data_IF_814189481897
#
_entry.id   IF_814189481897
#
_cell.length_a   1.000
_cell.length_b   1.000
_cell.length_c   1.000
_cell.angle_alpha   90.00
_cell.angle_beta   90.00
_cell.angle_gamma   90.00
#
_symmetry.space_group_name_H-M   'P 1'
#
loop_
_entity.id
_entity.type
_entity.pdbx_description
1 polymer ?
#
# COMPACT_ATOMS: atom_id res chain seq x y z
N UNK A 1 -0.25 -24.38 21.62
CA UNK A 1 1.22 -24.21 21.12
C UNK A 1 1.54 -23.53 19.93
N UNK A 2 0.67 -24.49 18.42
CA UNK A 2 1.11 -24.47 17.62
C UNK A 2 0.80 -22.68 16.97
N UNK A 3 -1.00 -22.48 17.37
CA UNK A 3 -1.35 -20.89 16.96
C UNK A 3 -0.62 -19.64 17.67
N UNK A 4 -0.10 -20.30 18.98
CA UNK A 4 0.65 -19.04 19.23
C UNK A 4 2.28 -18.29 19.12
N UNK A 5 2.86 -19.78 17.78
CA UNK A 5 4.10 -19.63 17.24
C UNK A 5 3.83 -18.94 15.98
N UNK A 6 2.95 -19.34 14.99
CA UNK A 6 2.11 -18.84 13.97
C UNK A 6 1.91 -17.32 14.54
N UNK A 7 1.49 -16.77 15.63
CA UNK A 7 1.07 -15.36 15.59
C UNK A 7 2.31 -14.45 15.75
N UNK A 8 2.96 -15.36 16.32
CA UNK A 8 4.62 -14.38 16.56
C UNK A 8 4.99 -14.59 15.57
N UNK A 9 5.25 -15.39 14.51
CA UNK A 9 5.68 -15.22 12.92
C UNK A 9 5.17 -14.18 11.98
N UNK A 10 3.89 -14.37 12.47
CA UNK A 10 2.85 -13.45 11.32
C UNK A 10 2.59 -11.80 12.00
N UNK A 11 3.12 -11.45 13.18
CA UNK A 11 3.12 -10.20 14.11
C UNK A 11 4.45 -9.19 13.04
N UNK A 12 5.56 -10.18 12.40
CA UNK A 12 6.64 -9.25 11.59
C UNK A 12 5.48 -9.13 10.49
N UNK A 13 4.96 -9.32 10.14
CA UNK A 13 4.68 -9.23 8.76
C UNK A 13 4.61 -8.00 8.03
N UNK A 14 4.04 -7.18 9.22
CA UNK A 14 3.24 -5.82 8.84
C UNK A 14 5.23 -5.02 8.99
N UNK A 15 5.60 -5.28 9.77
CA UNK A 15 7.24 -4.55 9.59
C UNK A 15 7.72 -5.06 8.51
N UNK A 16 7.54 -6.40 8.31
CA UNK A 16 8.79 -6.89 6.95
C UNK A 16 8.22 -5.79 6.06
N UNK A 17 6.70 -5.95 5.70
CA UNK A 17 6.24 -4.93 4.82
C UNK A 17 6.65 -3.64 4.53
N UNK A 18 7.25 -3.17 5.60
CA UNK A 18 7.45 -1.76 5.56
C UNK A 18 8.89 -1.88 4.97
N UNK A 19 9.85 -2.72 5.73
CA UNK A 19 10.62 -3.07 5.33
C UNK A 19 11.39 -2.67 3.68
N UNK A 20 10.63 -3.91 3.02
CA UNK A 20 10.37 -3.97 1.45
C UNK A 20 10.20 -2.50 1.62
N UNK A 21 9.29 -1.89 1.15
CA UNK A 21 8.68 -0.76 0.93
C UNK A 21 9.57 0.50 0.77
N UNK A 22 10.42 0.38 1.80
CA UNK A 22 11.20 1.69 2.75
C UNK A 22 12.71 0.95 1.77
N UNK A 23 13.00 0.03 1.33
CA UNK A 23 14.53 -0.23 0.35
C UNK A 23 14.05 -0.16 -0.84
N UNK A 24 12.72 -0.41 -1.32
CA UNK A 24 12.58 -0.20 -2.46
C UNK A 24 12.22 1.32 -2.72
N UNK A 25 11.63 2.22 -1.88
CA UNK A 25 11.64 3.64 -2.13
C UNK A 25 13.18 4.22 -1.91
N UNK A 26 13.65 4.36 -1.59
CA UNK A 26 15.19 4.42 -1.38
C UNK A 26 15.88 3.92 -2.61
N UNK A 27 15.72 2.72 -2.88
CA UNK A 27 16.73 2.52 -4.15
C UNK A 27 15.91 3.57 -5.23
N UNK A 28 14.70 3.74 -5.85
CA UNK A 28 14.16 4.42 -6.60
C UNK A 28 14.67 5.60 -6.50
N UNK A 29 14.11 6.19 -5.46
CA UNK A 29 14.64 7.44 -5.37
C UNK A 29 16.36 8.05 -5.57
N UNK A 30 17.20 7.13 -5.56
CA UNK A 30 18.70 7.10 -5.48
C UNK A 30 18.79 7.32 -7.07
N UNK A 31 17.94 6.11 -7.88
CA UNK A 31 18.13 6.18 -9.02
C UNK A 31 18.77 4.92 -9.46
N UNK A 32 18.86 4.05 -8.49
CA UNK A 32 19.67 2.65 -8.97
C UNK A 32 18.51 1.61 -9.00
N UNK A 33 17.77 1.79 -9.73
CA UNK A 33 16.61 0.70 -9.79
C UNK A 33 15.67 1.35 -11.44
N UNK A 34 16.51 0.44 -12.10
CA UNK A 34 16.74 0.65 -13.70
C UNK A 34 16.10 -0.58 -14.42
N UNK A 35 16.06 -1.80 -14.20
CA UNK A 35 16.52 -2.96 -14.51
C UNK A 35 15.60 -4.20 -13.12
N UNK A 36 15.13 -5.22 -14.51
CA UNK A 36 14.63 -6.16 -13.67
C UNK A 36 15.55 -7.35 -12.48
N UNK A 37 16.82 -6.96 -13.22
CA UNK A 37 18.33 -7.35 -12.35
C UNK A 37 18.53 -6.55 -11.24
N UNK A 38 17.64 -5.31 -11.52
CA UNK A 38 17.93 -4.73 -10.17
C UNK A 38 17.07 -4.37 -9.07
N UNK A 39 15.76 -4.83 -9.52
CA UNK A 39 14.74 -5.83 -8.22
C UNK A 39 15.08 -7.23 -8.02
N UNK A 40 15.92 -7.60 -8.59
CA UNK A 40 16.24 -8.88 -7.80
C UNK A 40 17.41 -8.54 -6.96
N UNK A 41 18.46 -8.23 -7.39
CA UNK A 41 19.54 -7.46 -6.13
C UNK A 41 18.63 -6.66 -5.20
N UNK A 42 17.59 -6.27 -5.42
CA UNK A 42 17.08 -5.45 -3.81
C UNK A 42 16.13 -6.58 -3.24
N UNK A 43 15.47 -7.53 -3.83
CA UNK A 43 14.76 -8.43 -3.33
C UNK A 43 16.10 -9.15 -2.10
N UNK A 44 17.25 -9.77 -2.41
CA UNK A 44 18.18 -10.20 -2.19
C UNK A 44 18.82 -9.81 -0.92
N UNK A 45 19.29 -8.44 -1.28
CA UNK A 45 19.54 -7.37 -0.90
C UNK A 45 18.67 -6.76 1.12
N UNK A 46 17.42 -7.40 0.67
CA UNK A 46 16.48 -7.11 1.61
C UNK A 46 16.49 -8.44 2.49
N UNK A 47 16.10 -9.61 1.76
CA UNK A 47 16.35 -10.77 2.25
C UNK A 47 17.66 -11.35 3.76
N UNK A 48 18.95 -10.40 2.94
CA UNK A 48 20.17 -10.62 3.89
C UNK A 48 20.20 -9.41 4.98
N UNK A 49 19.08 -8.38 4.64
CA UNK A 49 20.07 -7.19 5.46
C UNK A 49 18.82 -7.53 6.66
N UNK A 50 17.60 -7.76 6.49
CA UNK A 50 16.27 -7.98 7.50
C UNK A 50 16.36 -9.43 8.05
N UNK A 51 17.20 -10.36 7.54
CA UNK A 51 16.95 -11.89 7.92
C UNK A 51 16.03 -12.20 7.96
N UNK A 52 15.38 -12.61 6.45
CA UNK A 52 14.24 -13.37 5.73
C UNK A 52 14.46 -14.74 5.56
N UNK A 53 13.84 -15.67 5.56
CA UNK A 53 14.53 -17.29 5.50
C UNK A 53 14.12 -17.08 4.07
N UNK A 54 14.59 -18.57 3.75
CA UNK A 54 15.18 -18.85 2.01
C UNK A 54 13.16 -19.02 1.33
N UNK A 55 12.75 -19.23 2.46
CA UNK A 55 10.93 -19.59 2.00
C UNK A 55 10.24 -18.17 1.78
N UNK A 56 10.46 -17.33 2.20
CA UNK A 56 10.57 -15.89 2.38
C UNK A 56 10.54 -14.97 0.79
N UNK A 57 11.46 -15.59 -0.09
CA UNK A 57 11.53 -14.54 -1.18
C UNK A 57 10.86 -14.65 -1.80
N UNK A 58 9.48 -15.58 -2.27
CA UNK A 58 8.31 -15.24 -2.68
C UNK A 58 7.81 -14.24 -1.88
N UNK A 59 7.62 -13.99 -0.88
CA UNK A 59 6.94 -12.83 -0.13
C UNK A 59 7.60 -11.62 -0.20
N UNK A 60 8.97 -11.74 -0.63
CA UNK A 60 9.33 -10.12 -0.82
C UNK A 60 9.32 -9.70 -2.26
N UNK A 61 9.47 -10.72 -2.92
CA UNK A 61 9.03 -10.34 -4.19
C UNK A 61 7.71 -9.68 -4.48
N UNK A 62 6.54 -10.58 -4.31
CA UNK A 62 5.25 -10.13 -4.39
C UNK A 62 5.04 -9.02 -3.87
N UNK A 63 5.61 -8.62 -2.54
CA UNK A 63 5.77 -7.15 -2.35
C UNK A 63 6.29 -5.98 -2.69
N UNK A 64 7.47 -6.74 -3.39
CA UNK A 64 8.12 -5.36 -4.52
C UNK A 64 6.85 -5.12 -5.39
N UNK A 65 5.94 -6.24 -6.23
CA UNK A 65 4.96 -5.98 -6.93
C UNK A 65 4.08 -5.02 -5.95
N UNK A 66 3.80 -5.39 -4.99
CA UNK A 66 2.43 -5.01 -4.47
C UNK A 66 2.77 -3.39 -4.51
N UNK A 67 3.92 -3.15 -4.23
CA UNK A 67 4.60 -1.73 -3.19
C UNK A 67 4.89 -1.26 -4.84
N UNK A 68 5.06 -1.46 -5.87
CA UNK A 68 4.73 -1.31 -7.22
C UNK A 68 3.56 -1.01 -7.89
N UNK A 69 2.21 -1.09 -7.07
CA UNK A 69 0.87 -1.17 -8.04
C UNK A 69 0.56 -2.27 -8.55
N UNK A 70 1.47 -3.19 -8.61
CA UNK A 70 1.58 -4.63 -9.30
C UNK A 70 0.81 -5.70 -9.04
N UNK A 71 0.11 -6.75 -9.48
CA UNK A 71 -0.50 -8.17 -9.18
C UNK A 71 0.86 -8.78 -8.43
N UNK A 72 0.75 -9.51 -7.75
CA UNK A 72 1.53 -10.48 -7.36
C UNK A 72 1.56 -11.39 -8.25
N UNK A 73 3.22 -12.28 -8.03
CA UNK A 73 3.07 -13.30 -9.49
C UNK A 73 4.40 -14.37 -8.73
N UNK A 74 3.83 -14.39 -7.87
CA UNK A 74 4.82 -15.43 -6.60
C UNK A 74 6.53 -15.36 -7.01
N UNK A 75 6.54 -16.81 -7.01
CA UNK A 75 8.29 -17.07 -7.57
C UNK A 75 8.14 -16.54 -8.78
N UNK A 76 7.77 -16.15 -9.66
CA UNK A 76 8.50 -15.75 -11.49
C UNK A 76 9.50 -14.38 -11.13
N UNK A 77 10.25 -14.33 -11.90
CA UNK A 77 11.37 -13.78 -12.03
C UNK A 77 11.09 -12.01 -12.42
N UNK A 78 11.42 -11.33 -12.15
CA UNK A 78 11.30 -10.00 -12.39
C UNK A 78 11.51 -9.98 -14.07
N UNK A 79 10.66 -8.83 -14.98
CA UNK A 79 10.60 -8.60 -16.08
C UNK A 79 10.36 -7.73 -16.53
N UNK A 80 9.11 -6.57 -16.71
CA UNK A 80 8.75 -5.88 -17.11
C UNK A 80 8.07 -5.14 -15.91
N UNK A 81 8.08 -5.30 -14.54
CA UNK A 81 7.56 -4.34 -13.73
C UNK A 81 8.04 -2.94 -13.76
N UNK A 82 9.18 -2.52 -13.74
CA UNK A 82 9.39 -0.82 -13.58
C UNK A 82 8.88 -0.39 -15.13
N UNK A 83 8.59 -1.09 -15.82
CA UNK A 83 7.89 -0.58 -17.45
C UNK A 83 6.42 0.23 -17.05
N UNK A 84 5.88 -0.39 -16.02
CA UNK A 84 4.91 0.28 -15.67
C UNK A 84 4.36 1.19 -15.00
N UNK A 85 5.64 1.83 -14.14
CA UNK A 85 6.34 2.56 -13.24
C UNK A 85 6.50 3.82 -14.77
N UNK A 86 7.55 3.68 -15.61
CA UNK A 86 7.97 4.32 -16.20
C UNK A 86 7.02 5.24 -17.46
N UNK A 87 6.04 4.06 -17.84
CA UNK A 87 4.52 4.65 -18.49
C UNK A 87 3.19 5.10 -17.53
N UNK A 88 3.82 5.65 -16.19
CA UNK A 88 2.62 5.93 -15.37
C UNK A 88 1.45 5.52 -15.55
N UNK A 89 1.47 4.28 -15.44
CA UNK A 89 0.60 3.36 -15.60
C UNK A 89 0.09 3.44 -15.00
N UNK A 90 -1.57 3.05 -14.43
CA UNK A 90 -2.58 2.93 -13.00
C UNK A 90 -2.63 1.33 -12.54
N UNK A 91 -3.18 1.42 -11.31
CA UNK A 91 -3.26 0.44 -10.67
C UNK A 91 -4.37 0.02 -11.42
N UNK A 92 -4.34 -1.15 -11.82
CA UNK A 92 -5.82 -1.77 -13.25
C UNK A 92 -6.39 -2.73 -12.13
N UNK A 93 -7.56 -3.06 -11.67
CA UNK A 93 -8.75 -4.11 -11.37
C UNK A 93 -8.73 -3.75 -9.78
N UNK A 94 -8.75 -4.78 -8.41
CA UNK A 94 -8.53 -4.63 -7.18
C UNK A 94 -7.51 -3.49 -6.88
N UNK A 95 -7.59 -2.66 -5.75
CA UNK A 95 -6.69 -2.28 -5.34
C UNK A 95 -5.59 -2.75 -3.92
N UNK A 96 -6.08 -3.81 -3.86
CA UNK A 96 -5.89 -5.45 -3.40
C UNK A 96 -5.28 -6.62 -3.84
N UNK A 97 -4.42 -6.94 -3.43
CA UNK A 97 -3.99 -8.59 -3.46
C UNK A 97 -3.54 -9.20 -2.38
N UNK A 98 -3.55 -10.98 -2.99
CA UNK A 98 -3.77 -11.88 -2.34
C UNK A 98 -2.10 -12.04 -2.08
N UNK A 99 -1.12 -12.15 -0.88
CA UNK A 99 0.46 -12.03 -0.66
C UNK A 99 0.38 -13.96 -0.05
N UNK A 100 1.55 -14.54 -1.19
CA UNK A 100 1.87 -15.93 -1.12
C UNK A 100 2.37 -15.62 0.49
N UNK A 101 2.71 -17.01 1.17
CA UNK A 101 2.67 -17.46 2.59
C UNK A 101 1.57 -17.34 3.59
N UNK A 102 0.80 -16.04 4.10
CA UNK A 102 0.86 -16.09 5.44
C UNK A 102 -0.89 -17.11 4.48
N UNK A 103 -1.38 -16.49 3.84
CA UNK A 103 -2.74 -17.70 3.43
C UNK A 103 -2.87 -19.57 3.84
N UNK A 104 -1.45 -19.51 2.86
CA UNK A 104 -1.56 -20.88 2.71
C UNK A 104 -1.20 -21.05 3.65
N UNK A 105 -1.03 -20.82 5.27
CA UNK A 105 -0.36 -21.49 6.10
C UNK A 105 -1.44 -21.32 7.14
N UNK A 106 -2.92 -20.81 6.82
CA UNK A 106 -3.92 -19.73 7.15
C UNK A 106 -4.47 -21.41 7.59
N UNK A 107 -4.73 -21.94 8.70
CA UNK A 107 -5.61 -22.85 8.46
C UNK A 107 -7.30 -22.81 9.52
N UNK A 108 -7.22 -21.40 9.12
CA UNK A 108 -8.94 -20.85 10.05
C UNK A 108 -10.06 -21.42 9.08
N UNK A 109 -11.19 -21.99 9.70
CA UNK A 109 -11.96 -22.58 9.09
C UNK A 109 -12.84 -21.10 9.50
N UNK A 110 -12.25 -19.81 10.08
CA UNK A 110 -13.03 -18.98 10.19
C UNK A 110 -12.38 -17.70 9.55
N UNK A 111 -12.14 -17.77 8.34
CA UNK A 111 -11.46 -16.23 7.80
C UNK A 111 -11.94 -14.80 8.35
N UNK A 112 -11.88 -14.32 9.17
CA UNK A 112 -12.70 -13.02 9.24
C UNK A 112 -12.05 -12.06 8.49
N UNK A 113 -11.59 -12.32 7.44
CA UNK A 113 -11.61 -11.87 5.86
C UNK A 113 -13.39 -11.45 6.21
N UNK A 114 -13.84 -10.70 6.53
CA UNK A 114 -15.25 -10.37 7.09
C UNK A 114 -16.18 -10.00 4.93
N UNK A 115 -15.32 -9.62 4.50
CA UNK A 115 -15.69 -9.50 3.03
C UNK A 115 -16.26 -10.97 2.24
N UNK A 116 -15.52 -12.42 2.81
CA UNK A 116 -16.02 -13.86 2.82
C UNK A 116 -17.29 -14.03 3.15
N UNK A 117 -17.78 -13.47 3.85
CA UNK A 117 -19.10 -13.42 4.94
C UNK A 117 -19.98 -13.04 4.28
N UNK A 118 -19.94 -12.20 3.59
CA UNK A 118 -20.88 -11.62 3.00
C UNK A 118 -21.38 -12.40 1.86
N UNK A 119 -22.52 -12.78 1.14
CA UNK A 119 -22.74 -13.86 -0.04
C UNK A 119 -22.26 -13.19 -1.03
N UNK A 120 -21.14 -12.40 -1.74
CA UNK A 120 -20.43 -11.98 -2.33
C UNK A 120 -19.01 -13.21 -2.81
N UNK A 121 -19.43 -13.70 -3.69
CA UNK A 121 -18.25 -14.75 -3.49
C UNK A 121 -16.52 -14.39 -4.07
N UNK A 122 -16.33 -13.01 -3.30
CA UNK A 122 -15.09 -12.40 -3.58
C UNK A 122 -13.59 -13.16 -3.59
N UNK A 123 -13.92 -14.10 -2.97
CA UNK A 123 -12.89 -14.99 -2.32
C UNK A 123 -13.39 -16.66 -3.21
N UNK A 124 -12.84 -17.24 -3.93
CA UNK A 124 -12.59 -18.78 -4.26
C UNK A 124 -12.00 -19.21 -3.03
N UNK A 125 -11.92 -20.12 -2.39
CA UNK A 125 -11.64 -21.14 -1.31
C UNK A 125 -11.29 -22.33 -1.84
N UNK A 126 -10.19 -22.20 -3.02
CA UNK A 126 -9.67 -23.70 -4.00
C UNK A 126 -8.29 -23.69 -3.39
N UNK A 127 -7.43 -23.39 -2.29
CA UNK A 127 -6.35 -22.65 -2.28
C UNK A 127 -5.95 -21.23 -1.35
N UNK A 128 -6.72 -21.00 -0.73
CA UNK A 128 -6.84 -19.93 -0.01
C UNK A 128 -7.67 -18.85 -1.23
N UNK A 129 -7.77 -17.65 -0.53
CA UNK A 129 -9.02 -16.51 -0.94
C UNK A 129 -8.23 -15.62 -2.72
N UNK A 130 -8.51 -15.99 -3.30
CA UNK A 130 -8.96 -15.00 -4.64
C UNK A 130 -9.61 -14.39 -4.81
N UNK A 131 -8.86 -13.05 -5.15
CA UNK A 131 -9.82 -11.65 -5.26
C UNK A 131 -10.29 -11.05 -6.99
N UNK A 132 -11.73 -11.45 -7.09
CA UNK A 132 -12.47 -11.69 -8.16
C UNK A 132 -12.44 -10.33 -8.60
N UNK A 133 -11.73 -9.39 -9.89
CA UNK A 133 -12.00 -8.68 -10.04
C UNK A 133 -13.45 -7.69 -10.37
N UNK A 134 -14.04 -8.53 -11.08
CA UNK A 134 -15.61 -7.99 -11.11
C UNK A 134 -16.26 -7.81 -9.68
N UNK A 135 -15.73 -8.35 -8.55
CA UNK A 135 -17.06 -7.80 -7.65
C UNK A 135 -16.17 -7.49 -6.61
N UNK A 136 -14.82 -7.01 -6.21
CA UNK A 136 -14.09 -6.32 -5.23
C UNK A 136 -14.56 -4.86 -5.65
N UNK A 137 -14.77 -4.30 -4.23
CA UNK A 137 -15.31 -3.04 -4.29
C UNK A 137 -13.94 -2.06 -4.13
N UNK A 138 -12.95 -2.97 -4.05
CA UNK A 138 -11.69 -1.87 -3.47
C UNK A 138 -11.59 -0.75 -2.37
N UNK A 139 -12.72 -1.62 -1.35
CA UNK A 139 -13.14 -0.98 -0.17
C UNK A 139 -11.99 -1.20 1.12
N UNK A 140 -10.42 -2.10 1.34
CA UNK A 140 -9.92 -2.30 2.11
C UNK A 140 -9.87 -2.92 2.71
N UNK A 141 -11.43 -3.59 3.59
CA UNK A 141 -11.24 -4.12 4.68
C UNK A 141 -10.94 -5.16 4.43
N UNK A 142 -10.55 -6.15 3.66
CA UNK A 142 -9.56 -7.40 3.57
C UNK A 142 -8.68 -7.34 4.10
N UNK A 143 -7.42 -5.87 3.92
CA UNK A 143 -6.33 -5.79 4.41
C UNK A 143 -6.23 -5.43 6.32
N UNK A 144 -7.65 -4.71 6.56
CA UNK A 144 -7.65 -4.44 7.99
C UNK A 144 -7.94 -5.49 8.57
N UNK A 145 -8.35 -6.71 8.41
CA UNK A 145 -9.34 -7.90 8.87
C UNK A 145 -8.40 -8.69 8.98
N UNK A 146 -6.99 -8.90 8.28
CA UNK A 146 -5.91 -10.04 8.02
C UNK A 146 -4.90 -9.84 9.01
N UNK A 147 -4.70 -10.52 10.15
CA UNK A 147 -3.96 -10.16 11.40
C UNK A 147 -2.62 -10.91 10.80
N UNK A 148 -3.03 -11.22 9.82
CA UNK A 148 -1.42 -12.52 9.14
C UNK A 148 -1.14 -11.40 8.06
N UNK A 149 -1.35 -10.94 7.69
CA UNK A 149 -0.99 -9.92 6.23
C UNK A 149 -0.96 -10.84 5.04
N UNK A 150 -1.87 -11.70 4.71
CA UNK A 150 -2.25 -12.64 3.99
C UNK A 150 -2.82 -11.73 2.53
N UNK A 151 -3.07 -10.37 2.94
CA UNK A 151 -3.59 -9.03 1.83
C UNK A 151 -2.66 -8.07 2.24
N UNK A 152 -2.31 -7.48 0.93
CA UNK A 152 -1.82 -5.89 0.84
C UNK A 152 -2.52 -5.23 -0.18
N UNK A 153 -2.51 -3.88 0.38
CA UNK A 153 -2.74 -2.82 -0.50
C UNK A 153 -1.34 -2.62 -1.84
N UNK A 154 -2.24 -2.59 -2.58
CA UNK A 154 -1.30 -1.55 -3.70
C UNK A 154 -0.57 -0.61 -3.63
N UNK A 155 -0.02 -0.22 -4.44
CA UNK A 155 1.05 1.33 -3.66
C UNK A 155 1.05 2.14 -4.82
N UNK A 156 0.31 3.52 -5.18
CA UNK A 156 1.05 3.78 -6.40
C UNK A 156 1.90 5.36 -5.99
N UNK A 157 2.99 4.71 -4.99
CA UNK A 157 4.08 5.65 -4.23
C UNK A 157 5.01 6.15 -5.40
N UNK A 158 5.51 5.50 -5.98
CA UNK A 158 6.55 5.54 -7.31
C UNK A 158 6.67 6.26 -8.23
N UNK A 159 5.22 6.49 -9.00
CA UNK A 159 5.07 7.86 -9.90
C UNK A 159 5.18 9.06 -9.32
N UNK A 160 4.53 9.12 -7.98
CA UNK A 160 4.96 10.50 -7.26
C UNK A 160 6.46 10.83 -6.67
N UNK A 161 7.07 9.64 -6.76
CA UNK A 161 8.30 9.87 -6.82
C UNK A 161 9.12 10.84 -7.72
N UNK A 162 8.90 10.20 -8.64
CA UNK A 162 9.56 11.25 -10.22
C UNK A 162 8.75 12.77 -10.03
N UNK A 163 7.66 12.91 -10.23
CA UNK A 163 6.84 14.07 -9.88
C UNK A 163 7.96 14.92 -8.60
N UNK A 164 8.24 14.48 -7.51
CA UNK A 164 8.84 15.15 -6.59
C UNK A 164 10.25 15.77 -6.97
N UNK A 165 11.10 14.98 -7.86
CA UNK A 165 12.55 15.39 -8.34
C UNK A 165 11.91 16.33 -9.81
N UNK A 166 11.43 16.19 -10.46
CA UNK A 166 10.96 17.33 -11.23
C UNK A 166 10.63 18.65 -10.87
N UNK A 167 12.05 19.28 -10.47
CA UNK A 167 11.70 20.72 -10.01
C UNK A 167 10.60 21.85 -11.04
N UNK A 168 10.45 21.79 -11.96
CA UNK A 168 9.12 22.48 -12.78
C UNK A 168 8.00 22.05 -12.28
N UNK A 169 7.70 21.39 -11.68
CA UNK A 169 6.55 20.75 -11.36
C UNK A 169 5.85 21.21 -10.20
N UNK A 170 4.80 21.95 -9.58
CA UNK A 170 4.94 22.00 -8.02
C UNK A 170 3.71 20.41 -7.77
N UNK A 171 4.12 19.91 -6.92
CA UNK A 171 3.24 18.93 -6.04
C UNK A 171 3.10 19.28 -4.49
N UNK A 172 2.00 18.95 -4.58
CA UNK A 172 1.32 19.87 -2.91
C UNK A 172 0.64 18.20 -2.25
N UNK A 173 0.89 18.12 -1.11
CA UNK A 173 0.52 17.47 -0.68
C UNK A 173 -1.00 17.43 0.22
N UNK A 174 -2.12 16.76 -0.10
CA UNK A 174 -3.93 17.16 0.30
C UNK A 174 -3.43 15.99 1.52
N UNK A 175 -3.81 16.50 2.58
CA UNK A 175 -4.29 15.61 3.75
C UNK A 175 -5.60 15.39 4.64
N UNK A 176 -6.45 14.97 4.67
CA UNK A 176 -7.60 14.53 5.62
C UNK A 176 -7.63 14.96 7.06
N UNK A 177 -8.48 15.03 7.35
CA UNK A 177 -8.16 15.11 8.80
C UNK A 177 -7.65 13.92 9.72
N UNK A 178 -8.32 12.93 9.46
CA UNK A 178 -8.22 11.82 9.65
C UNK A 178 -6.16 11.73 10.07
N UNK A 179 -5.51 12.11 9.17
CA UNK A 179 -3.89 11.95 9.91
C UNK A 179 -4.12 12.54 11.09
N UNK A 180 -4.48 12.79 11.65
CA UNK A 180 -4.25 13.44 12.92
C UNK A 180 -4.08 12.61 14.02
N UNK A 181 -3.26 12.76 14.64
CA UNK A 181 -2.27 11.40 15.65
C UNK A 181 -2.02 10.02 14.98
N UNK A 182 -1.90 10.00 13.68
CA UNK A 182 -1.64 8.85 13.30
C UNK A 182 0.16 8.47 13.49
N UNK A 183 0.73 10.03 13.74
CA UNK A 183 1.98 9.54 13.78
C UNK A 183 2.32 9.73 15.49
N UNK A 184 1.23 10.09 16.48
CA UNK A 184 1.61 10.04 18.10
C UNK A 184 0.75 11.35 18.26
N UNK A 185 0.73 11.48 19.79
CA UNK A 185 0.22 12.85 20.21
C UNK A 185 1.12 14.24 20.10
N UNK A 186 2.31 13.60 19.51
CA UNK A 186 3.53 14.89 20.21
C UNK A 186 3.95 14.76 18.51
N UNK A 187 2.98 14.65 17.49
CA UNK A 187 3.15 15.43 16.01
C UNK A 187 2.18 16.20 15.47
N UNK A 188 2.41 17.79 15.40
CA UNK A 188 1.68 18.40 14.73
C UNK A 188 1.66 18.78 13.21
N UNK A 189 0.49 19.28 13.17
CA UNK A 189 0.47 19.62 11.59
C UNK A 189 1.48 20.20 11.15
N UNK A 190 2.07 21.59 11.65
CA UNK A 190 3.38 22.04 11.18
C UNK A 190 4.54 21.35 10.97
N UNK A 191 4.93 20.14 12.25
CA UNK A 191 5.81 19.39 12.29
C UNK A 191 5.54 18.10 10.87
N UNK A 192 4.35 17.82 10.32
CA UNK A 192 4.20 16.72 9.25
C UNK A 192 4.17 18.02 7.46
N UNK A 193 3.65 19.50 7.57
CA UNK A 193 3.59 20.78 6.81
C UNK A 193 5.23 20.10 6.78
N UNK A 194 6.38 20.49 7.78
CA UNK A 194 7.47 20.56 7.74
C UNK A 194 8.15 19.25 6.98
N UNK A 195 7.67 18.37 7.40
CA UNK A 195 8.19 16.82 6.90
C UNK A 195 7.79 16.45 5.21
N UNK A 196 6.89 16.57 4.95
CA UNK A 196 6.66 16.94 3.36
C UNK A 196 7.10 18.17 2.70
N UNK A 197 7.64 18.80 3.06
CA UNK A 197 8.32 20.08 2.14
C UNK A 197 9.70 19.68 2.17
N UNK A 198 10.33 19.05 3.32
CA UNK A 198 11.55 17.75 3.01
C UNK A 198 11.58 16.83 2.46
N UNK A 199 10.34 16.61 1.81
CA UNK A 199 10.18 15.24 1.07
C UNK A 199 10.07 15.49 -0.60
N UNK A 200 9.94 16.75 -0.70
CA UNK A 200 10.09 17.81 -1.88
C UNK A 200 8.63 18.19 -2.36
N UNK A 201 7.75 18.11 -1.82
CA UNK A 201 6.16 18.70 -1.92
C UNK A 201 6.62 20.17 -1.79
N UNK A 202 5.99 21.06 -2.76
CA UNK A 202 5.46 22.28 -2.18
C UNK A 202 5.12 22.92 -0.99
N UNK A 203 4.18 22.61 -0.57
CA UNK A 203 3.31 22.52 0.53
C UNK A 203 1.99 21.62 0.89
N UNK A 204 1.93 21.67 2.33
CA UNK A 204 0.84 20.73 2.71
C UNK A 204 -0.66 21.12 2.60
N UNK A 205 -1.53 20.80 2.08
CA UNK A 205 -3.11 21.28 2.37
C UNK A 205 -3.90 20.56 2.81
N UNK A 206 -4.78 21.37 3.70
CA UNK A 206 -5.40 20.71 4.81
C UNK A 206 -6.64 20.21 3.85
N UNK A 207 -7.56 19.32 3.54
CA UNK A 207 -8.80 19.37 3.34
C UNK A 207 -9.72 19.72 3.91
N UNK A 208 -9.85 20.03 5.17
CA UNK A 208 -10.73 20.40 6.27
C UNK A 208 -10.83 21.70 6.25
N UNK A 209 -10.16 22.65 5.79
CA UNK A 209 -10.18 24.10 5.31
C UNK A 209 -11.21 24.28 4.24
N UNK A 210 -10.87 23.21 2.80
CA UNK A 210 -12.10 23.04 1.77
C UNK A 210 -13.36 22.91 1.75
N UNK A 211 -13.45 21.71 3.23
CA UNK A 211 -14.70 20.87 3.93
C UNK A 211 -15.48 22.55 4.12
N UNK A 212 -14.59 23.34 4.76
CA UNK A 212 -15.28 24.38 5.38
C UNK A 212 -16.09 25.70 4.76
N UNK A 213 -15.16 26.04 3.61
CA UNK A 213 -15.49 26.46 2.14
C UNK A 213 -16.76 26.51 1.38
N UNK A 214 -16.55 25.18 1.19
CA UNK A 214 -17.52 24.40 1.15
C UNK A 214 -19.18 24.12 1.55
N UNK A 215 -19.02 24.23 2.64
CA UNK A 215 -20.29 24.44 3.69
C UNK A 215 -21.02 26.04 3.69
N UNK A 216 -19.69 26.92 3.72
CA UNK A 216 -20.31 28.07 3.47
C UNK A 216 -20.92 28.18 2.39
N UNK A 217 -20.17 28.31 0.95
CA UNK A 217 -21.08 27.55 -0.52
C UNK A 217 -22.37 27.24 -0.40
N UNK A 218 -22.72 25.88 -0.01
CA UNK A 218 -23.84 24.80 0.10
C UNK A 218 -24.74 25.55 0.77
N UNK A 219 -24.75 26.22 2.20
CA UNK A 219 -25.61 26.91 2.75
C UNK A 219 -25.91 28.35 2.06
N UNK A 220 -25.32 29.22 1.11
CA UNK A 220 -25.64 29.90 0.59
C UNK A 220 -26.80 29.72 -0.33
N UNK A 221 -26.02 28.91 -1.37
CA UNK A 221 -27.48 27.96 -2.36
C UNK A 221 -28.65 27.54 -2.05
N UNK A 222 -28.30 26.83 -0.35
CA UNK A 222 -29.51 26.48 0.23
C UNK A 222 -30.64 27.83 0.34
N UNK A 223 -30.04 28.60 0.77
CA UNK A 223 -31.35 29.81 1.15
C UNK A 223 -31.64 30.36 0.08
N UNK A 224 -30.47 30.35 -1.03
CA UNK A 224 -31.80 31.08 -2.52
C UNK A 224 -31.98 29.98 -3.49
N UNK A 225 -32.29 28.74 -2.85
CA UNK A 225 -33.37 27.92 -3.64
C UNK A 225 -34.52 27.77 -2.28
N UNK A 226 -34.61 28.32 -1.09
CA UNK A 226 -35.77 28.46 -0.26
C UNK A 226 -36.33 29.81 -0.47
N UNK A 227 -35.72 30.64 -0.62
CA UNK A 227 -36.70 32.12 -0.78
C UNK A 227 -36.67 32.41 -2.41
#
# INVERSE_FOLDING_TARGET
MKVAFMKEKYINFTLKRMYIFNELVKRYWSGRLNTADDLKELADHIKTKYGFEDDELTFIKDHIRIAMGQEPKGDADFSDELDFIKNSERVKGPVVAKVAGPCDFCEREDCQCQVARYETDIYRRSKGPVIQDGKCLSCGRCVSSCDFGGVADKIEFLPVVDLLKDKDTPVFAAVAPAITGQFGEDVSMGQLRTAFKLMGFEDMIEVAMFADILTIKEAIEFNDRLL
#
